data_IF_186189285964
#
_entry.id   IF_186189285964
#
_cell.length_a   1.000
_cell.length_b   1.000
_cell.length_c   1.000
_cell.angle_alpha   90.00
_cell.angle_beta   90.00
_cell.angle_gamma   90.00
#
_symmetry.space_group_name_H-M   'P 1'
#
loop_
_entity.id
_entity.type
_entity.pdbx_description
1 polymer ?
#
# COMPACT_ATOMS: atom_id res chain seq x y z
N UNK A 1 -11.50 -54.43 13.86
CA UNK A 1 -12.54 -53.08 13.06
C UNK A 1 -12.13 -51.91 13.85
N UNK A 2 -11.69 -51.17 13.18
CA UNK A 2 -10.88 -49.74 13.52
C UNK A 2 -11.64 -48.64 13.88
N UNK A 3 -11.03 -48.45 14.71
CA UNK A 3 -11.00 -47.08 15.98
C UNK A 3 -10.79 -45.83 14.83
N UNK A 4 -11.99 -44.94 14.24
CA UNK A 4 -11.89 -43.74 13.54
C UNK A 4 -11.41 -42.28 14.57
N UNK A 5 -9.85 -42.19 14.85
CA UNK A 5 -9.70 -40.56 15.20
C UNK A 5 -10.89 -39.66 14.19
N UNK A 6 -11.08 -38.77 14.76
CA UNK A 6 -11.93 -37.49 13.93
C UNK A 6 -10.68 -36.70 14.57
N UNK A 7 -10.13 -36.19 14.33
CA UNK A 7 -9.46 -35.00 13.92
C UNK A 7 -9.57 -34.05 12.50
N UNK A 8 -9.55 -33.03 13.43
CA UNK A 8 -9.66 -31.74 12.66
C UNK A 8 -8.36 -31.43 11.76
N UNK A 9 -8.60 -30.82 10.39
CA UNK A 9 -7.70 -29.65 9.88
C UNK A 9 -8.73 -28.54 8.86
N UNK A 10 -8.43 -27.79 9.88
CA UNK A 10 -9.33 -26.39 9.07
C UNK A 10 -9.08 -25.95 7.44
N UNK A 11 -9.65 -25.37 6.82
CA UNK A 11 -10.15 -25.04 5.60
C UNK A 11 -9.45 -23.80 5.29
N UNK A 12 -8.28 -23.92 5.33
CA UNK A 12 -7.25 -22.22 4.93
C UNK A 12 -7.85 -21.99 3.56
N UNK A 13 -8.97 -21.37 3.53
CA UNK A 13 -9.86 -20.70 2.42
C UNK A 13 -8.98 -19.70 2.34
N UNK A 14 -7.83 -20.12 1.00
CA UNK A 14 -6.53 -19.07 0.12
C UNK A 14 -8.14 -17.88 -0.86
N UNK A 15 -8.40 -17.98 -0.44
CA UNK A 15 -9.90 -16.65 -1.29
C UNK A 15 -9.15 -15.23 -1.40
N UNK A 16 -8.93 -14.87 -2.48
CA UNK A 16 -8.74 -13.41 -2.87
C UNK A 16 -9.84 -12.85 -2.85
N UNK A 17 -10.47 -12.06 -1.83
CA UNK A 17 -11.60 -11.39 -2.15
C UNK A 17 -12.09 -10.56 -2.87
N UNK A 18 -13.71 -10.68 -3.35
CA UNK A 18 -13.89 -10.12 -4.31
C UNK A 18 -14.08 -8.12 -4.30
N UNK A 19 -13.91 -7.33 -4.57
CA UNK A 19 -14.26 -5.89 -5.00
C UNK A 19 -14.89 -5.31 -4.09
N UNK A 20 -14.91 -4.74 -3.46
CA UNK A 20 -16.72 -4.01 -2.94
C UNK A 20 -17.45 -3.52 -3.68
N UNK A 21 -16.70 -2.65 -4.97
CA UNK A 21 -17.17 -2.02 -6.05
C UNK A 21 -16.27 -2.27 -7.19
N UNK A 22 -16.57 -2.31 -8.50
CA UNK A 22 -16.39 -2.28 -9.66
C UNK A 22 -15.21 -1.08 -9.70
N UNK A 23 -13.96 -0.51 -9.95
CA UNK A 23 -13.36 0.86 -9.96
C UNK A 23 -13.17 1.51 -10.90
N UNK A 24 -14.29 2.45 -11.12
CA UNK A 24 -14.94 3.35 -12.55
C UNK A 24 -13.67 4.15 -12.43
N UNK A 25 -13.65 5.12 -10.88
CA UNK A 25 -13.38 6.28 -10.72
C UNK A 25 -11.58 5.98 -10.46
N UNK A 26 -11.14 5.23 -10.14
CA UNK A 26 -9.97 4.70 -9.30
C UNK A 26 -9.15 4.20 -11.30
N UNK A 27 -10.21 3.89 -12.43
CA UNK A 27 -9.35 3.46 -13.16
C UNK A 27 -9.38 4.63 -13.90
N UNK A 28 -9.89 5.95 -13.96
CA UNK A 28 -9.47 7.05 -14.41
C UNK A 28 -8.34 7.52 -13.85
N UNK A 29 -7.80 7.32 -12.45
CA UNK A 29 -7.44 7.54 -11.55
C UNK A 29 -6.01 6.97 -12.39
N UNK A 30 -5.58 6.12 -12.72
CA UNK A 30 -4.52 4.95 -13.07
C UNK A 30 -4.26 5.00 -14.19
N UNK A 31 -5.27 5.53 -15.24
CA UNK A 31 -5.03 5.72 -16.85
C UNK A 31 -4.06 7.11 -16.84
N UNK A 32 -3.85 7.95 -16.44
CA UNK A 32 -3.00 8.94 -16.37
C UNK A 32 -1.76 9.41 -15.84
N UNK A 33 -1.50 7.98 -15.15
CA UNK A 33 -0.03 7.55 -14.80
C UNK A 33 0.64 8.60 -13.16
N UNK A 34 -0.32 9.78 -13.23
CA UNK A 34 0.28 10.70 -12.46
C UNK A 34 0.36 10.27 -10.60
N UNK A 35 -0.87 9.57 -10.39
CA UNK A 35 -0.99 8.42 -9.11
C UNK A 35 0.46 8.07 -8.88
N UNK A 36 1.34 7.59 -9.78
CA UNK A 36 2.47 7.69 -9.42
C UNK A 36 3.46 8.67 -8.42
N UNK A 37 3.29 9.54 -8.35
CA UNK A 37 3.62 10.66 -8.15
C UNK A 37 3.49 10.53 -6.72
N UNK A 38 2.27 10.27 -6.06
CA UNK A 38 2.09 9.54 -4.75
C UNK A 38 2.48 8.57 -4.10
N UNK A 39 3.50 7.80 -5.09
CA UNK A 39 3.47 6.25 -4.52
C UNK A 39 4.60 6.45 -3.54
N UNK A 40 5.85 7.41 -3.42
CA UNK A 40 6.56 7.56 -2.47
C UNK A 40 6.30 7.94 -1.02
N UNK A 41 5.09 8.58 -0.93
CA UNK A 41 4.31 9.35 -0.03
C UNK A 41 3.23 7.84 0.56
N UNK A 42 2.81 7.25 -0.13
CA UNK A 42 2.55 5.94 0.18
C UNK A 42 3.19 5.32 1.02
N UNK A 43 4.59 5.11 -0.18
CA UNK A 43 5.74 3.88 0.94
C UNK A 43 6.08 4.43 2.31
N UNK A 44 6.55 5.89 2.11
CA UNK A 44 7.09 6.77 3.78
C UNK A 44 5.97 6.35 4.68
N UNK A 45 4.43 6.26 4.73
CA UNK A 45 3.28 6.31 5.15
C UNK A 45 3.27 4.83 5.78
N UNK A 46 3.46 3.93 4.81
CA UNK A 46 3.71 2.60 5.28
C UNK A 46 4.66 2.19 5.67
N UNK A 47 6.04 2.39 5.67
CA UNK A 47 6.92 2.65 6.81
C UNK A 47 6.93 3.23 8.10
N UNK A 48 6.05 4.35 8.64
CA UNK A 48 5.63 4.79 9.31
C UNK A 48 5.25 3.63 10.72
N UNK A 49 4.71 2.41 9.80
CA UNK A 49 4.20 0.95 11.00
C UNK A 49 4.95 0.19 11.10
N UNK A 50 5.12 -0.32 12.45
CA UNK A 50 6.89 -1.32 12.63
C UNK A 50 6.86 -2.35 11.98
N UNK A 51 5.90 -2.90 12.13
CA UNK A 51 5.78 -4.70 10.94
C UNK A 51 6.36 -4.46 9.97
N UNK A 52 5.29 -3.17 8.86
CA UNK A 52 5.64 -3.45 7.45
C UNK A 52 7.39 -2.88 7.19
N UNK A 53 7.60 -1.82 8.02
CA UNK A 53 8.98 -1.53 7.60
C UNK A 53 10.01 -2.63 8.60
N UNK A 54 9.55 -3.22 9.60
CA UNK A 54 10.70 -4.46 9.87
C UNK A 54 10.37 -5.67 8.99
N UNK A 55 9.45 -5.77 8.51
CA UNK A 55 9.13 -6.49 7.08
C UNK A 55 10.07 -6.43 6.00
N UNK A 56 10.03 -5.28 5.62
CA UNK A 56 10.59 -4.55 4.09
C UNK A 56 12.35 -4.18 4.61
N UNK A 57 12.60 -4.22 5.57
CA UNK A 57 14.23 -4.36 6.42
C UNK A 57 14.80 -5.56 5.89
N UNK A 58 14.01 -6.58 6.66
CA UNK A 58 14.79 -8.00 7.07
C UNK A 58 14.74 -8.68 5.70
N UNK A 59 13.75 -8.41 4.85
CA UNK A 59 13.51 -9.36 3.33
C UNK A 59 13.82 -8.31 2.57
N UNK A 60 13.96 -7.44 1.74
CA UNK A 60 14.41 -6.58 1.11
C UNK A 60 15.54 -6.25 1.11
N UNK A 61 16.01 -5.77 -0.18
CA UNK A 61 17.39 -4.89 -0.26
C UNK A 61 16.90 -3.81 -0.81
N UNK A 62 16.49 -2.84 -0.15
CA UNK A 62 15.59 -1.61 -0.33
C UNK A 62 15.59 -0.91 -0.84
N UNK A 63 17.53 -0.24 -1.01
CA UNK A 63 17.81 0.73 -1.49
C UNK A 63 18.50 0.66 -2.93
N UNK A 64 18.55 -0.65 -2.63
CA UNK A 64 19.23 -1.36 -4.46
C UNK A 64 18.13 -1.30 -5.26
N UNK A 65 16.85 -1.82 -5.12
CA UNK A 65 15.82 -2.59 -5.86
C UNK A 65 14.64 -1.14 -6.03
N UNK A 66 14.85 -0.02 -5.69
CA UNK A 66 13.62 1.19 -6.19
C UNK A 66 13.01 1.32 -7.17
N UNK A 67 14.16 1.31 -8.39
CA UNK A 67 13.44 1.41 -9.34
C UNK A 67 12.37 -0.08 -9.99
N UNK A 68 12.46 -1.59 -9.39
CA UNK A 68 12.28 -2.68 -9.52
C UNK A 68 10.89 -2.27 -8.64
N UNK A 69 10.64 -1.76 -7.89
CA UNK A 69 9.74 -1.65 -6.48
C UNK A 69 8.86 -0.51 -7.01
N UNK A 70 9.12 0.27 -7.76
CA UNK A 70 8.13 1.04 -8.10
C UNK A 70 7.32 0.29 -9.55
N UNK A 71 8.05 -0.07 -10.36
CA UNK A 71 7.45 -1.02 -11.00
C UNK A 71 6.62 -2.48 -10.46
N UNK A 72 6.79 -3.04 -9.94
CA UNK A 72 6.08 -4.09 -9.09
C UNK A 72 4.91 -2.92 -8.31
N UNK A 73 4.82 -1.84 -7.65
CA UNK A 73 3.81 -1.33 -7.31
C UNK A 73 2.68 -0.69 -8.21
N UNK A 74 3.36 -0.38 -9.71
CA UNK A 74 2.57 0.08 -10.59
C UNK A 74 1.99 -1.19 -11.31
N UNK A 75 2.25 -2.15 -11.42
CA UNK A 75 2.05 -3.51 -11.50
C UNK A 75 0.56 -4.02 -10.75
N UNK A 76 1.16 -4.17 -9.66
CA UNK A 76 0.34 -4.42 -9.01
C UNK A 76 -1.23 -3.30 -8.58
N UNK A 77 -0.98 -1.93 -9.01
CA UNK A 77 -1.90 -1.10 -9.15
C UNK A 77 -2.83 -1.34 -10.20
N UNK A 78 -2.22 -1.48 -11.29
CA UNK A 78 -2.64 -1.42 -12.73
C UNK A 78 -3.40 -3.08 -12.95
N UNK A 79 -3.06 -4.11 -12.37
CA UNK A 79 -3.80 -5.35 -12.53
C UNK A 79 -5.18 -5.58 -11.12
N UNK A 80 -4.65 -4.68 -9.71
CA UNK A 80 -5.69 -4.39 -9.07
C UNK A 80 -7.44 -3.32 -9.98
N UNK A 81 -6.79 -2.59 -10.41
CA UNK A 81 -7.94 -1.32 -11.09
C UNK A 81 -8.35 -2.13 -12.71
N UNK A 82 -7.76 -2.72 -13.46
CA UNK A 82 -7.41 -2.67 -14.99
C UNK A 82 -7.94 -3.89 -15.24
N UNK A 83 -7.17 -4.96 -14.23
CA UNK A 83 -6.79 -6.48 -14.71
C UNK A 83 -7.70 -6.80 -15.04
N UNK A 84 -7.82 -8.36 -15.82
CA UNK A 84 -8.85 -8.90 -16.05
C UNK A 84 -9.20 -10.20 -14.86
N UNK A 85 -9.83 -10.73 -14.59
CA UNK A 85 -9.88 -12.27 -13.46
C UNK A 85 -8.56 -12.96 -13.85
N UNK A 86 -8.18 -13.04 -15.00
CA UNK A 86 -6.71 -14.09 -15.05
C UNK A 86 -5.81 -13.54 -14.88
N UNK A 87 -6.02 -12.25 -15.38
CA UNK A 87 -4.70 -11.35 -14.66
C UNK A 87 -4.06 -10.91 -13.28
N UNK A 88 -5.26 -10.81 -12.49
CA UNK A 88 -5.81 -10.54 -11.19
C UNK A 88 -4.71 -11.74 -10.49
N UNK A 89 -5.44 -12.98 -10.81
CA UNK A 89 -5.38 -14.10 -10.28
C UNK A 89 -3.45 -14.92 -10.59
N UNK A 90 -2.61 -13.99 -11.81
CA UNK A 90 -1.52 -14.54 -12.12
C UNK A 90 -0.45 -13.30 -11.25
N UNK A 91 -1.20 -12.29 -11.59
CA UNK A 91 0.08 -11.15 -10.51
C UNK A 91 -0.31 -11.44 -8.98
N UNK A 92 -1.55 -11.62 -8.57
CA UNK A 92 -1.74 -12.01 -7.56
C UNK A 92 -1.22 -13.07 -6.59
N UNK A 93 -1.36 -14.19 -6.81
CA UNK A 93 -0.44 -15.43 -7.21
C UNK A 93 0.86 -15.47 -6.68
N UNK A 94 1.81 -14.58 -7.29
CA UNK A 94 2.79 -14.32 -7.38
C UNK A 94 3.40 -13.79 -6.01
N UNK A 95 2.21 -12.32 -5.97
CA UNK A 95 2.92 -11.44 -4.46
C UNK A 95 2.41 -12.22 -2.95
N UNK A 96 1.12 -13.25 -2.86
CA UNK A 96 1.04 -13.84 -2.33
C UNK A 96 2.07 -14.88 -1.70
N UNK A 97 2.66 -15.66 -3.53
CA UNK A 97 4.38 -16.60 -2.73
C UNK A 97 5.40 -15.79 -1.91
N UNK A 98 5.36 -14.58 -2.27
CA UNK A 98 6.51 -13.36 -1.74
C UNK A 98 5.88 -13.51 -0.40
N UNK A 99 4.89 -13.38 0.18
CA UNK A 99 4.48 -12.86 0.93
C UNK A 99 4.58 -13.44 1.99
N UNK A 100 4.17 -15.10 1.77
CA UNK A 100 4.08 -16.54 2.50
C UNK A 100 5.58 -16.45 3.36
N UNK A 101 6.69 -15.84 3.18
CA UNK A 101 7.85 -16.18 3.18
C UNK A 101 8.56 -14.86 4.29
N UNK A 102 8.11 -13.75 4.28
CA UNK A 102 8.09 -12.52 4.69
C UNK A 102 7.28 -12.63 6.31
N UNK A 103 7.56 -13.10 6.66
CA UNK A 103 7.24 -13.38 8.41
C UNK A 103 8.30 -13.39 9.36
N UNK A 104 8.10 -12.77 10.77
CA UNK A 104 8.63 -12.87 11.87
C UNK A 104 8.28 -13.17 13.11
N UNK A 105 9.07 -12.91 14.68
CA UNK A 105 8.10 -12.99 15.44
C UNK A 105 6.85 -11.94 16.10
N UNK A 106 7.06 -11.05 14.87
CA UNK A 106 5.89 -9.89 15.46
C UNK A 106 5.64 -9.21 14.56
N UNK A 107 5.76 -10.01 12.71
CA UNK A 107 5.20 -9.47 11.63
C UNK A 107 4.66 -10.05 10.76
N UNK A 108 4.03 -10.38 10.09
CA UNK A 108 3.25 -11.51 8.91
C UNK A 108 3.03 -10.63 7.70
N UNK A 109 3.77 -11.01 6.99
CA UNK A 109 3.16 -9.91 5.16
C UNK A 109 1.78 -10.51 5.04
N UNK A 110 0.96 -11.06 5.54
CA UNK A 110 -0.43 -11.71 4.89
C UNK A 110 -0.85 -11.06 6.31
N UNK A 111 -1.29 -10.23 7.46
CA UNK A 111 -2.09 -9.74 8.19
C UNK A 111 -2.58 -8.83 7.57
N UNK A 112 -4.04 -9.15 7.43
CA UNK A 112 -5.10 -7.99 6.78
C UNK A 112 -5.03 -6.84 7.31
N UNK A 113 -4.39 -6.58 9.07
CA UNK A 113 -4.26 -4.98 9.54
C UNK A 113 -3.18 -4.30 8.49
N UNK A 114 -2.12 -5.03 8.08
CA UNK A 114 -1.04 -4.41 7.81
C UNK A 114 -1.67 -4.21 5.96
N UNK A 115 -2.23 -4.61 5.16
CA UNK A 115 -3.10 -4.78 3.95
C UNK A 115 -3.77 -3.57 4.43
N UNK A 116 -4.82 -3.37 5.51
CA UNK A 116 -5.96 -2.58 5.49
C UNK A 116 -5.07 -0.44 5.64
N UNK A 117 -3.76 -1.01 6.15
CA UNK A 117 -2.73 -0.48 6.32
C UNK A 117 -2.24 0.44 4.89
N UNK A 118 -1.59 -0.62 4.49
CA UNK A 118 -1.45 -0.46 2.88
C UNK A 118 -2.19 0.31 1.92
N UNK A 119 -3.44 -0.37 1.79
CA UNK A 119 -4.66 0.10 1.36
C UNK A 119 -5.07 1.46 1.61
N UNK A 120 -5.10 1.48 2.83
CA UNK A 120 -5.06 3.41 2.93
C UNK A 120 -4.21 4.49 2.84
N UNK A 121 -2.80 3.71 3.12
CA UNK A 121 -1.90 5.04 2.17
C UNK A 121 -1.90 4.92 1.02
N UNK A 122 -2.60 4.03 0.12
CA UNK A 122 -2.84 4.27 -1.03
C UNK A 122 -3.56 5.43 -1.73
N UNK A 123 -4.72 5.20 -0.94
CA UNK A 123 -6.17 5.31 -1.51
C UNK A 123 -5.56 7.47 -0.91
N UNK A 124 -5.01 7.50 0.19
CA UNK A 124 -4.48 9.11 0.95
C UNK A 124 -3.67 9.38 0.01
N UNK A 125 -2.69 8.70 -0.77
CA UNK A 125 -1.71 9.30 -1.90
C UNK A 125 -2.32 9.62 -3.49
N UNK A 126 -3.56 8.95 -3.44
CA UNK A 126 -4.32 9.04 -4.54
C UNK A 126 -5.13 10.55 -4.98
N UNK A 127 -5.80 10.47 -3.65
CA UNK A 127 -6.77 11.94 -3.40
C UNK A 127 -5.43 12.93 -3.25
N UNK A 128 -4.62 12.77 -2.66
CA UNK A 128 -3.74 14.03 -2.52
C UNK A 128 -3.31 14.57 -3.81
N UNK A 129 -2.66 13.36 -4.58
CA UNK A 129 -2.45 13.81 -5.91
C UNK A 129 -3.05 14.48 -6.84
N UNK A 130 -4.16 13.51 -6.84
CA UNK A 130 -5.67 14.19 -7.50
C UNK A 130 -6.04 15.57 -7.38
N UNK A 131 -5.63 15.91 -6.01
CA UNK A 131 -6.34 17.11 -5.64
C UNK A 131 -5.25 18.41 -6.05
N UNK A 132 -3.91 17.92 -5.91
CA UNK A 132 -3.39 18.72 -6.45
C UNK A 132 -3.42 19.10 -7.38
N UNK A 133 -3.49 18.08 -8.21
CA UNK A 133 -2.99 18.60 -10.22
C UNK A 133 -4.73 18.90 -10.95
N UNK A 134 -5.74 18.66 -9.89
CA UNK A 134 -7.54 18.66 -10.63
C UNK A 134 -8.18 19.65 -9.62
N UNK A 135 -7.77 19.99 -8.69
CA UNK A 135 -8.37 20.66 -7.81
C UNK A 135 -9.42 19.69 -6.68
N UNK A 136 -9.81 20.26 -5.30
CA UNK A 136 -10.63 19.90 -4.77
C UNK A 136 -11.46 18.98 -5.22
N UNK A 137 -12.04 17.82 -4.35
CA UNK A 137 -12.65 16.98 -4.86
C UNK A 137 -14.12 16.93 -4.66
N UNK A 138 -15.03 16.79 -4.88
CA UNK A 138 -16.35 16.89 -4.15
C UNK A 138 -16.72 15.64 -3.42
N UNK A 139 -17.34 15.74 -2.15
CA UNK A 139 -17.21 14.58 -0.99
C UNK A 139 -17.64 13.41 -1.84
N UNK A 140 -18.93 13.61 -2.68
CA UNK A 140 -19.25 12.35 -3.00
C UNK A 140 -18.52 11.66 -4.22
N UNK A 141 -17.60 11.83 -4.48
CA UNK A 141 -16.56 11.28 -5.92
C UNK A 141 -15.15 11.14 -4.69
N UNK A 142 -14.82 11.63 -3.56
CA UNK A 142 -13.88 11.23 -2.77
C UNK A 142 -14.78 9.63 -1.90
N UNK A 143 -15.94 9.58 -1.45
CA UNK A 143 -16.57 8.56 -0.99
C UNK A 143 -16.60 7.21 -2.02
N UNK A 144 -16.78 7.50 -3.50
CA UNK A 144 -16.95 7.13 -4.39
C UNK A 144 -15.37 6.10 -4.54
N UNK A 145 -14.08 6.95 -4.72
CA UNK A 145 -12.87 6.63 -4.46
C UNK A 145 -12.49 5.71 -3.55
N UNK A 146 -13.01 6.33 -2.28
CA UNK A 146 -12.95 5.15 -0.65
C UNK A 146 -13.29 3.67 -1.39
N UNK A 147 -14.56 3.93 -1.56
CA UNK A 147 -15.15 2.18 -1.58
C UNK A 147 -14.29 1.85 -2.64
N UNK A 148 -14.16 2.44 -3.87
CA UNK A 148 -13.64 1.10 -4.87
C UNK A 148 -11.86 1.14 -4.50
N UNK A 149 -10.80 1.81 -3.42
CA UNK A 149 -9.81 2.07 -2.95
C UNK A 149 -9.85 0.37 -1.97
N UNK A 150 -10.76 -0.03 -1.45
CA UNK A 150 -10.84 -1.19 -0.96
C UNK A 150 -10.22 -2.43 -1.94
N UNK A 151 -10.12 -2.48 -2.98
CA UNK A 151 -9.58 -3.48 -4.13
C UNK A 151 -8.28 -3.64 -3.93
N UNK A 152 -7.32 -2.55 -3.21
CA UNK A 152 -6.07 -2.42 -3.04
C UNK A 152 -5.80 -3.62 -1.71
N UNK A 153 -6.82 -3.25 -0.38
CA UNK A 153 -7.04 -4.35 0.51
C UNK A 153 -7.27 -6.14 0.30
N UNK A 154 -8.36 -6.09 -0.42
CA UNK A 154 -9.17 -7.46 -0.91
C UNK A 154 -8.21 -8.25 -1.73
N UNK A 155 -7.39 -6.91 -2.90
CA UNK A 155 -6.85 -8.04 -3.83
C UNK A 155 -5.14 -8.69 -3.02
N UNK A 156 -5.10 -8.35 -1.61
CA UNK A 156 -4.14 -8.90 -0.82
C UNK A 156 -4.87 -9.68 0.46
N UNK A 157 -6.00 -9.94 0.31
CA UNK A 157 -6.64 -10.58 1.09
C UNK A 157 -7.20 -10.01 2.74
N UNK A 158 -7.32 -8.99 3.13
CA UNK A 158 -7.76 -8.04 3.76
C UNK A 158 -9.08 -8.53 3.28
N UNK A 159 -10.18 -9.00 4.36
CA UNK A 159 -11.51 -8.96 4.85
C UNK A 159 -12.07 -7.43 3.56
N UNK A 160 -13.07 -7.45 3.56
CA UNK A 160 -13.57 -6.49 2.72
C UNK A 160 -14.77 -5.59 4.01
N UNK A 161 -15.25 -6.48 4.73
CA UNK A 161 -15.59 -5.93 5.89
C UNK A 161 -14.68 -4.81 7.01
N UNK A 162 -13.40 -5.05 6.64
CA UNK A 162 -12.18 -4.54 7.30
C UNK A 162 -12.22 -3.06 6.79
N UNK A 163 -12.82 -2.88 5.78
CA UNK A 163 -12.54 -1.75 5.08
C UNK A 163 -13.68 -0.68 5.96
N UNK A 164 -12.66 0.88 5.45
CA UNK A 164 -13.79 1.75 6.05
C UNK A 164 -14.97 2.04 5.52
N UNK A 165 -16.39 2.23 5.73
CA UNK A 165 -17.67 2.36 4.98
C UNK A 165 -17.40 3.97 4.67
N UNK A 166 -17.40 4.65 5.12
CA UNK A 166 -17.56 5.77 4.80
C UNK A 166 -16.04 6.96 4.82
N UNK A 167 -16.30 8.19 4.42
CA UNK A 167 -14.93 9.10 4.51
C UNK A 167 -14.81 8.98 6.09
N UNK A 168 -16.03 9.33 7.41
CA UNK A 168 -15.87 9.80 8.51
C UNK A 168 -15.02 8.81 9.41
N UNK A 169 -15.31 7.21 9.17
CA UNK A 169 -14.62 6.11 9.76
C UNK A 169 -12.78 6.10 8.78
N UNK A 170 -12.91 6.58 7.66
CA UNK A 170 -12.11 6.67 7.03
C UNK A 170 -10.94 7.48 7.72
N UNK A 171 -10.90 8.52 7.88
CA UNK A 171 -10.57 9.67 8.83
C UNK A 171 -10.01 9.75 10.08
N UNK A 172 -11.03 8.99 10.52
CA UNK A 172 -10.95 8.19 12.04
C UNK A 172 -9.73 7.46 12.23
N UNK A 173 -10.19 6.10 11.26
CA UNK A 173 -8.12 5.49 11.13
C UNK A 173 -7.29 5.65 10.97
N UNK A 174 -7.36 6.61 9.91
CA UNK A 174 -5.90 7.15 9.46
C UNK A 174 -5.19 7.99 10.35
N UNK A 175 -6.18 9.28 11.05
CA UNK A 175 -5.78 10.00 12.35
C UNK A 175 -5.39 9.14 13.83
N UNK A 176 -5.90 8.06 14.03
CA UNK A 176 -5.67 7.16 14.86
C UNK A 176 -4.42 6.75 14.78
N UNK A 177 -3.78 6.17 13.34
CA UNK A 177 -2.53 5.19 12.92
C UNK A 177 -1.42 6.44 12.80
N UNK A 178 -2.09 7.70 12.06
CA UNK A 178 -1.28 8.80 12.29
C UNK A 178 -0.36 9.29 13.68
N UNK A 179 -1.55 9.47 14.24
CA UNK A 179 -0.98 9.40 15.96
C UNK A 179 -0.69 8.56 16.81
N UNK A 180 -0.48 7.23 16.57
CA UNK A 180 -0.07 6.18 17.47
C UNK A 180 1.40 5.56 16.77
N UNK A 181 1.55 5.54 15.33
CA UNK A 181 2.29 4.96 14.93
C UNK A 181 3.57 5.01 15.11
N UNK A 182 4.87 4.29 15.72
CA UNK A 182 5.94 4.56 15.71
C UNK A 182 7.09 4.98 14.79
N UNK A 183 7.60 5.64 14.32
CA UNK A 183 8.83 5.61 13.12
C UNK A 183 9.51 4.83 13.86
N UNK A 184 10.02 4.00 13.64
CA UNK A 184 11.21 3.35 14.19
C UNK A 184 12.99 3.27 13.73
N UNK A 185 13.87 2.85 13.99
CA UNK A 185 15.36 3.72 13.16
C UNK A 185 15.37 2.72 12.36
N UNK A 186 14.68 1.07 11.64
CA UNK A 186 14.77 0.56 10.51
C UNK A 186 13.59 1.44 9.58
N UNK A 187 12.49 2.38 10.23
CA UNK A 187 11.58 2.96 9.18
C UNK A 187 12.39 4.64 8.59
N UNK A 188 13.11 4.53 9.74
CA UNK A 188 14.39 6.15 8.96
C UNK A 188 15.07 5.41 8.15
N UNK A 189 15.48 4.87 8.16
CA UNK A 189 16.84 3.98 7.28
C UNK A 189 16.06 3.32 6.09
N UNK A 190 14.72 2.82 6.24
CA UNK A 190 14.43 2.71 4.82
C UNK A 190 13.93 4.19 4.18
N UNK A 191 13.83 5.02 5.10
CA UNK A 191 13.14 6.25 4.47
C UNK A 191 14.41 6.90 3.62
N UNK A 192 15.60 6.73 4.31
CA UNK A 192 16.50 8.01 3.43
C UNK A 192 16.90 6.84 2.32
N UNK A 193 16.82 5.38 2.52
CA UNK A 193 17.04 4.76 1.25
C UNK A 193 16.18 4.99 -0.03
N UNK A 194 14.65 5.42 0.48
CA UNK A 194 13.67 5.73 -0.57
C UNK A 194 14.11 7.20 -1.06
N UNK A 195 14.19 8.06 -0.26
CA UNK A 195 14.14 9.33 -0.43
C UNK A 195 16.20 9.47 -0.85
N UNK A 196 16.61 9.29 -0.72
CA UNK A 196 17.97 8.87 -1.35
C UNK A 196 18.76 7.65 -2.04
N UNK A 197 18.10 7.65 -3.12
CA UNK A 197 18.24 6.20 -4.02
C UNK A 197 19.68 6.25 -4.52
N UNK A 198 20.60 5.13 -4.00
CA UNK A 198 22.13 5.00 -4.91
C UNK A 198 21.89 4.34 -6.40
N UNK A 199 22.78 4.27 -7.44
CA UNK A 199 22.71 4.05 -8.52
C UNK A 199 21.57 4.04 -9.53
N UNK A 200 21.16 5.77 -9.39
CA UNK A 200 20.25 6.45 -10.46
C UNK A 200 21.03 7.16 -12.17
N UNK A 201 20.51 6.82 -12.88
CA UNK A 201 20.62 7.48 -13.95
C UNK A 201 21.02 9.17 -13.79
N UNK A 202 21.47 9.56 -14.40
CA UNK A 202 22.40 11.48 -14.05
C UNK A 202 21.41 12.08 -14.17
N UNK A 203 20.24 12.09 -15.25
CA UNK A 203 19.06 13.24 -15.65
C UNK A 203 18.32 12.37 -14.61
N UNK A 204 17.70 11.27 -13.69
CA UNK A 204 16.77 11.32 -12.83
C UNK A 204 17.47 11.42 -11.45
N UNK A 205 18.86 11.17 -11.04
CA UNK A 205 19.35 12.08 -10.16
C UNK A 205 19.45 13.68 -9.85
N UNK A 206 19.43 14.04 -10.86
CA UNK A 206 19.57 15.49 -10.74
C UNK A 206 18.11 15.96 -10.56
N UNK A 207 16.54 15.66 -10.44
CA UNK A 207 15.37 15.54 -10.27
C UNK A 207 14.68 15.09 -8.51
N UNK A 208 15.94 14.42 -8.07
CA UNK A 208 15.92 14.56 -6.81
C UNK A 208 15.90 14.94 -5.70
N UNK A 209 16.34 16.31 -5.51
CA UNK A 209 16.10 17.10 -4.91
C UNK A 209 14.38 17.93 -4.70
N UNK A 210 14.10 18.33 -5.70
CA UNK A 210 12.70 18.50 -5.82
C UNK A 210 12.04 17.48 -6.01
N UNK A 211 12.16 16.63 -6.15
CA UNK A 211 10.84 15.05 -6.10
C UNK A 211 11.24 14.99 -3.75
N UNK A 212 12.26 15.06 -3.24
CA UNK A 212 12.89 15.24 -2.11
C UNK A 212 11.59 15.77 -1.45
N UNK A 213 11.70 17.44 -1.68
CA UNK A 213 10.91 18.87 -1.61
C UNK A 213 9.51 18.37 -1.03
N UNK A 214 8.85 18.31 -2.48
CA UNK A 214 7.63 17.62 -2.99
C UNK A 214 7.05 16.56 -1.86
N UNK A 215 8.15 15.23 -1.74
CA UNK A 215 7.31 14.50 -0.52
C UNK A 215 7.14 14.45 0.50
N UNK A 216 7.92 15.54 0.81
CA UNK A 216 8.28 15.61 2.56
C UNK A 216 6.94 16.74 2.56
N UNK A 217 6.87 17.51 2.17
CA UNK A 217 5.48 18.52 2.06
C UNK A 217 4.30 17.80 1.90
N UNK A 218 4.33 17.08 1.01
CA UNK A 218 3.00 16.26 1.05
C UNK A 218 2.71 15.15 2.07
N UNK A 219 3.86 14.71 3.16
CA UNK A 219 3.56 13.76 4.11
C UNK A 219 2.86 14.58 4.99
N UNK A 220 2.25 14.11 6.42
CA UNK A 220 1.37 14.00 7.38
C UNK A 220 2.25 15.02 8.15
N UNK A 221 2.28 15.98 8.91
CA UNK A 221 3.34 17.02 9.83
C UNK A 221 3.89 16.34 10.71
N UNK A 222 3.36 15.19 11.01
CA UNK A 222 4.01 14.38 12.28
C UNK A 222 5.15 13.19 11.82
N UNK A 223 4.65 12.79 10.63
CA UNK A 223 5.90 12.14 9.98
C UNK A 223 6.58 12.42 9.04
N UNK A 224 6.71 14.02 8.40
CA UNK A 224 7.53 14.50 7.71
C UNK A 224 8.63 14.97 9.07
N UNK A 225 8.59 15.38 10.44
CA UNK A 225 9.34 15.26 11.37
C UNK A 225 10.15 14.26 12.17
N UNK A 226 9.76 13.05 11.38
CA UNK A 226 10.35 12.09 12.43
C UNK A 226 10.97 10.92 11.34
N UNK A 227 11.43 10.99 10.20
CA UNK A 227 11.67 10.22 8.77
C UNK A 227 12.80 11.02 7.91
#
# INVERSE_FOLDING_TARGET
MTNNQNTSAASTNTTIFQTITEPKELRNVVENDIYLLGGQVAILCQFAHPALAKGSFKHSSFATRIPQRLRNTARFLNAAVCGTPEEKAAIFSVIHKYHARVKGEDYDANDPELHKWTAATLFFSIILVRETFFGKMSESEMESLLKESAIFGTSLRMPPEMWPTNLAEFWEYWNHNIETLEVTDMARKLSRDLLYPINLPLSVAASMPLARIITVNWLPERLSSRI
#
